data_IF_555129616151
#
_entry.id   IF_555129616151
#
_cell.length_a   1.000
_cell.length_b   1.000
_cell.length_c   1.000
_cell.angle_alpha   90.00
_cell.angle_beta   90.00
_cell.angle_gamma   90.00
#
_symmetry.space_group_name_H-M   'P 1'
#
loop_
_entity.id
_entity.type
_entity.pdbx_description
1 polymer ?
#
# COMPACT_ATOMS: atom_id res chain seq x y z
N UNK A 1 7.60 5.69 -12.50
CA UNK A 1 7.42 4.93 -11.60
C UNK A 1 5.67 4.82 -11.37
N UNK A 2 5.09 3.89 -10.89
CA UNK A 2 3.84 3.47 -10.17
C UNK A 2 4.52 3.66 -8.85
N UNK A 3 3.84 4.88 -8.19
CA UNK A 3 3.59 4.64 -6.94
C UNK A 3 3.15 3.89 -5.86
N UNK A 4 3.02 3.45 -4.67
CA UNK A 4 2.12 2.57 -4.07
C UNK A 4 1.78 3.17 -2.88
N UNK A 5 0.29 3.76 -2.97
CA UNK A 5 -0.22 4.18 -2.20
C UNK A 5 -0.28 3.27 -0.38
N UNK A 6 -0.06 3.51 0.81
CA UNK A 6 0.19 2.56 2.07
C UNK A 6 -0.61 3.53 2.52
N UNK A 7 -1.78 2.50 3.22
CA UNK A 7 -2.35 3.39 4.30
C UNK A 7 -2.62 2.34 5.38
N UNK A 8 -2.29 2.68 6.86
CA UNK A 8 -2.14 1.90 7.68
C UNK A 8 -2.83 2.84 9.15
N UNK A 9 -3.65 1.93 9.33
CA UNK A 9 -4.49 2.20 10.67
C UNK A 9 -4.59 1.43 12.17
N UNK A 10 -4.40 2.18 13.06
CA UNK A 10 -4.91 1.67 14.22
C UNK A 10 -6.38 1.87 14.35
N UNK A 11 -7.12 1.00 14.78
CA UNK A 11 -8.21 0.47 15.47
C UNK A 11 -8.73 0.78 16.22
N UNK A 12 -7.61 0.79 17.54
CA UNK A 12 -8.21 0.71 18.86
C UNK A 12 -8.21 2.44 19.03
N UNK A 13 -6.87 3.34 18.55
CA UNK A 13 -7.29 4.81 18.27
C UNK A 13 -8.00 5.61 17.52
N UNK A 14 -8.08 4.95 16.59
CA UNK A 14 -8.54 6.02 14.70
C UNK A 14 -7.52 6.59 14.30
N UNK A 15 -6.23 6.21 15.01
CA UNK A 15 -5.12 7.32 13.69
C UNK A 15 -5.12 6.37 12.57
N UNK A 16 -4.59 7.41 11.41
CA UNK A 16 -4.76 6.90 10.43
C UNK A 16 -3.55 7.62 10.07
N UNK A 17 -2.32 6.44 8.87
CA UNK A 17 -1.09 7.31 8.03
C UNK A 17 -1.72 7.05 6.99
N UNK A 18 -0.76 7.91 6.22
CA UNK A 18 -0.95 7.58 4.81
C UNK A 18 0.77 7.44 4.00
N UNK A 19 1.16 7.01 3.60
CA UNK A 19 2.19 6.74 2.91
C UNK A 19 2.39 6.72 0.98
N UNK A 20 3.10 7.72 0.79
CA UNK A 20 3.50 6.82 -0.77
C UNK A 20 5.02 6.01 -0.44
N UNK A 21 4.83 4.95 -1.11
CA UNK A 21 6.50 4.05 -1.45
C UNK A 21 6.21 3.13 -2.28
N UNK A 22 7.89 3.08 -2.90
CA UNK A 22 7.93 3.38 -4.16
C UNK A 22 8.48 2.07 -4.76
N UNK A 23 8.23 0.92 -3.88
CA UNK A 23 8.02 -0.58 -4.12
C UNK A 23 7.22 -1.48 -2.78
N UNK A 24 6.81 -2.42 -3.06
CA UNK A 24 6.12 -3.52 -2.15
C UNK A 24 6.99 -3.64 -0.87
N UNK A 25 8.75 -4.05 -1.37
CA UNK A 25 9.85 -4.42 -0.27
C UNK A 25 9.65 -2.74 0.68
N UNK A 26 9.52 -1.72 0.23
CA UNK A 26 9.43 -0.37 0.90
C UNK A 26 8.06 -0.18 2.09
N UNK A 27 7.25 -0.94 1.45
CA UNK A 27 5.77 -1.13 1.74
C UNK A 27 5.90 -1.53 3.60
N UNK A 28 5.96 -3.48 3.32
CA UNK A 28 7.10 -3.90 3.85
C UNK A 28 7.73 -3.11 5.45
N UNK A 29 8.50 -3.10 4.83
CA UNK A 29 9.60 -1.78 6.11
C UNK A 29 8.77 -1.02 6.42
N UNK A 30 7.70 0.10 5.97
CA UNK A 30 7.20 0.59 6.81
C UNK A 30 5.93 0.87 7.51
N UNK A 31 5.35 -0.74 7.57
CA UNK A 31 4.61 -1.28 8.12
C UNK A 31 5.30 -1.88 9.85
N UNK A 32 6.14 -2.81 9.01
CA UNK A 32 7.46 -3.63 10.38
C UNK A 32 7.75 -2.41 11.20
N UNK A 33 8.04 -1.13 10.83
CA UNK A 33 8.54 -0.06 11.91
C UNK A 33 7.75 1.04 12.50
N UNK A 34 6.35 0.32 11.86
CA UNK A 34 4.97 1.46 12.34
C UNK A 34 5.01 2.01 13.55
N UNK A 35 4.56 2.71 14.41
CA UNK A 35 4.68 3.03 15.98
C UNK A 35 3.56 3.88 15.78
N UNK A 36 2.27 3.17 16.42
CA UNK A 36 1.09 3.94 16.47
C UNK A 36 1.45 5.31 17.87
N UNK A 37 1.01 6.76 16.71
CA UNK A 37 1.70 7.55 18.14
C UNK A 37 0.64 7.50 19.35
N UNK A 38 -0.22 6.81 19.59
CA UNK A 38 -1.03 6.37 21.22
C UNK A 38 -0.22 5.36 21.53
N UNK A 39 0.71 4.74 21.23
CA UNK A 39 1.42 3.85 21.57
C UNK A 39 0.73 2.75 22.28
N UNK A 40 -0.28 2.17 20.84
CA UNK A 40 -0.76 1.08 20.84
C UNK A 40 -0.43 -0.22 20.47
N UNK A 41 -1.23 -1.37 20.65
CA UNK A 41 0.02 -2.74 20.45
C UNK A 41 -0.79 -2.81 18.73
N UNK A 42 0.08 -3.46 18.32
CA UNK A 42 0.63 -3.47 16.71
C UNK A 42 -0.57 -4.95 16.57
N UNK A 43 -1.16 -5.37 17.49
CA UNK A 43 -2.07 -6.26 16.93
C UNK A 43 -3.96 -5.50 16.54
N UNK A 44 -3.55 -3.99 16.59
CA UNK A 44 -4.89 -3.54 16.31
C UNK A 44 -4.31 -2.66 14.96
N UNK A 45 -3.18 -3.25 14.46
CA UNK A 45 -3.01 -2.62 13.23
C UNK A 45 -3.36 -3.03 12.30
N UNK A 46 -4.09 -2.02 11.30
CA UNK A 46 -4.75 -2.52 10.04
C UNK A 46 -3.98 -1.62 8.77
N UNK A 47 -3.77 -2.08 7.01
CA UNK A 47 -2.75 -1.92 6.60
C UNK A 47 -3.89 -2.39 5.10
N UNK A 48 -3.50 -1.20 4.18
CA UNK A 48 -4.35 -1.54 2.53
C UNK A 48 -3.00 -0.20 1.59
N UNK A 49 -2.71 -1.41 0.71
CA UNK A 49 -1.51 -1.20 -0.45
C UNK A 49 -2.28 -0.94 -1.50
N UNK A 50 -2.34 0.26 -2.63
CA UNK A 50 -2.93 0.55 -3.35
C UNK A 50 -1.89 0.27 -4.76
N UNK A 51 -1.96 0.07 -6.01
CA UNK A 51 -1.34 0.57 -7.04
C UNK A 51 -1.86 0.82 -8.22
N UNK A 52 -1.75 2.26 -8.77
CA UNK A 52 -2.24 2.92 -9.78
C UNK A 52 -1.61 1.64 -11.15
N UNK A 53 -2.59 0.84 -11.73
CA UNK A 53 -2.37 0.75 -12.71
C UNK A 53 -2.77 1.54 -13.97
N UNK A 54 -2.25 1.64 -15.30
CA UNK A 54 -2.18 2.66 -16.01
C UNK A 54 -2.74 1.58 -17.20
N UNK A 55 -4.04 2.11 -17.15
CA UNK A 55 -5.12 0.99 -18.48
C UNK A 55 -4.50 0.72 -19.57
N UNK A 56 -3.43 1.64 -20.32
CA UNK A 56 -3.03 1.94 -21.78
C UNK A 56 -2.11 0.31 -21.50
N UNK A 57 -1.64 -0.09 -20.82
CA UNK A 57 -0.45 -1.11 -20.47
C UNK A 57 -1.50 -2.57 -20.51
N UNK A 58 -2.94 -2.21 -19.84
CA UNK A 58 -3.57 -3.58 -19.88
C UNK A 58 -4.23 -3.71 -21.65
N UNK A 59 -4.69 -3.05 -22.43
CA UNK A 59 -4.62 -2.98 -24.06
C UNK A 59 -3.49 -3.76 -24.56
N UNK A 60 -2.31 -3.93 -24.29
CA UNK A 60 -1.09 -4.38 -25.36
C UNK A 60 -0.94 -6.25 -25.31
N UNK A 61 -1.21 -6.30 -24.26
CA UNK A 61 -1.64 -7.79 -23.67
C UNK A 61 -2.70 -8.59 -24.42
N UNK A 62 -3.53 -8.29 -24.52
CA UNK A 62 -4.67 -8.86 -25.03
C UNK A 62 -4.37 -9.19 -26.51
N UNK A 63 -3.81 -7.66 -27.58
CA UNK A 63 -3.65 -7.91 -28.45
C UNK A 63 -2.82 -9.25 -28.92
N UNK A 64 -1.54 -9.51 -27.98
CA UNK A 64 -0.70 -10.31 -28.44
C UNK A 64 -0.95 -11.82 -28.68
N UNK A 65 -1.91 -12.24 -27.86
CA UNK A 65 -2.97 -13.14 -28.06
C UNK A 65 -3.43 -13.62 -29.24
N UNK A 66 -3.53 -12.49 -30.09
CA UNK A 66 -4.65 -13.03 -30.88
C UNK A 66 -4.18 -12.65 -32.55
N UNK A 67 -2.54 -13.07 -32.29
CA UNK A 67 -1.69 -12.46 -33.41
C UNK A 67 -1.53 -14.26 -34.20
#
# INVERSE_FOLDING_TARGET
MSKIELIITCENCGHVEHLEVDSENESIRRIDNFTCPGQCSPKYYSYITSEEISVGALLLEQIAHVA
#
